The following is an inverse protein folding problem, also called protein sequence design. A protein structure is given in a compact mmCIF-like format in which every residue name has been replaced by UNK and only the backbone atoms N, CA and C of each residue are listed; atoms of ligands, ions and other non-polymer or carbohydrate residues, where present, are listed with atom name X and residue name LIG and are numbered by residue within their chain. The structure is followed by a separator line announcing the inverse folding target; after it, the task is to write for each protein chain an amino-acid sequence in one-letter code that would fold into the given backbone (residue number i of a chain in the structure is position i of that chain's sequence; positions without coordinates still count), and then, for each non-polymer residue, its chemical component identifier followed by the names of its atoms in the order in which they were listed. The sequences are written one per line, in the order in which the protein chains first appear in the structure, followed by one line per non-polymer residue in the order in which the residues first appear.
data_IF_488466807410
#
_entry.id   IF_488466807410
#
_cell.length_a   1.000
_cell.length_b   1.000
_cell.length_c   1.000
_cell.angle_alpha   90.00
_cell.angle_beta   90.00
_cell.angle_gamma   90.00
#
_symmetry.space_group_name_H-M   'P 1'
#
loop_
_entity.id
_entity.type
_entity.pdbx_description
1 polymer ?
#
# COMPACT_ATOMS: atom_id res chain seq x y z
N UNK A 1 -1.41 -3.08 -23.07
CA UNK A 1 -2.81 -2.84 -22.83
C UNK A 1 -1.92 -1.68 -21.51
N UNK A 2 -2.78 -0.55 -21.94
CA UNK A 2 -3.29 0.67 -21.39
C UNK A 2 -3.94 0.90 -20.03
N UNK A 3 -4.17 0.04 -19.03
CA UNK A 3 -5.18 0.37 -17.72
C UNK A 3 -4.29 1.16 -16.91
N UNK A 4 -4.77 2.48 -17.64
CA UNK A 4 -4.25 3.86 -16.69
C UNK A 4 -3.80 3.94 -15.63
N UNK A 5 -2.79 4.58 -15.39
CA UNK A 5 -1.63 4.85 -13.89
C UNK A 5 -2.76 5.37 -13.04
N UNK A 6 -3.94 6.23 -13.51
CA UNK A 6 -5.14 6.87 -12.21
C UNK A 6 -5.15 5.72 -10.93
N UNK A 7 -5.85 4.68 -11.43
CA UNK A 7 -6.26 3.93 -10.50
C UNK A 7 -5.50 3.18 -9.31
N UNK A 8 -3.81 3.23 -9.58
CA UNK A 8 -3.18 2.92 -8.33
C UNK A 8 -2.34 4.27 -7.77
N UNK A 9 -2.38 5.26 -8.43
CA UNK A 9 -2.30 6.70 -7.86
C UNK A 9 -3.96 6.77 -6.50
N UNK A 10 -4.52 6.57 -7.22
CA UNK A 10 -5.94 6.37 -6.42
C UNK A 10 -5.63 5.91 -5.19
N UNK A 11 -5.49 4.38 -5.09
CA UNK A 11 -5.63 3.41 -4.32
C UNK A 11 -4.09 3.63 -3.34
N UNK A 12 -2.94 4.33 -3.80
CA UNK A 12 -1.87 4.53 -3.26
C UNK A 12 -2.46 5.87 -1.99
N UNK A 13 -3.40 6.81 -2.83
CA UNK A 13 -3.67 8.07 -1.77
C UNK A 13 -5.13 7.65 -1.02
N UNK A 14 -5.86 6.88 -1.49
CA UNK A 14 -6.49 6.42 -0.07
C UNK A 14 -5.87 5.30 0.78
N UNK A 15 -5.05 4.64 0.39
CA UNK A 15 -4.11 4.25 1.56
C UNK A 15 -3.46 4.63 2.84
N UNK A 16 -2.63 5.70 1.97
CA UNK A 16 -1.99 7.10 2.74
C UNK A 16 -2.89 8.36 3.42
N UNK A 17 -3.89 7.80 3.43
CA UNK A 17 -5.00 9.12 3.52
C UNK A 17 -5.85 8.44 4.70
N UNK A 18 -5.82 6.74 4.72
CA UNK A 18 -6.67 6.18 5.72
C UNK A 18 -5.42 5.60 7.00
N UNK A 19 -4.14 5.52 6.85
CA UNK A 19 -3.25 5.43 7.60
C UNK A 19 -2.91 6.55 8.26
N UNK A 20 -3.21 7.65 7.65
CA UNK A 20 -2.63 9.62 8.52
C UNK A 20 -3.75 9.80 8.88
N UNK A 21 -4.92 9.55 8.76
CA UNK A 21 -6.32 9.94 9.63
C UNK A 21 -6.22 9.19 10.94
N UNK A 22 -5.64 7.63 11.03
CA UNK A 22 -5.44 6.89 12.11
C UNK A 22 -3.91 7.08 12.97
N UNK A 23 -3.48 8.32 12.61
CA UNK A 23 -2.09 8.85 13.10
C UNK A 23 -0.80 7.94 13.04
N UNK A 24 -0.94 7.28 11.51
CA UNK A 24 0.52 6.42 11.00
C UNK A 24 0.44 7.04 9.53
N UNK A 25 1.64 6.57 9.10
CA UNK A 25 2.37 7.13 7.52
C UNK A 25 2.69 5.41 7.63
N UNK A 26 2.77 5.66 5.38
CA UNK A 26 3.72 4.64 5.19
C UNK A 26 5.17 4.80 4.79
N UNK A 27 5.81 4.02 5.44
CA UNK A 27 7.61 3.94 5.20
C UNK A 27 7.78 3.54 4.21
N UNK A 28 6.95 3.68 3.06
CA UNK A 28 6.95 3.00 1.47
C UNK A 28 7.08 3.92 0.49
N UNK A 29 7.88 4.01 -0.49
CA UNK A 29 7.88 4.94 -1.74
C UNK A 29 6.36 4.01 -3.05
N UNK A 30 6.04 4.60 -3.48
CA UNK A 30 5.10 4.54 -4.32
C UNK A 30 5.40 2.87 -5.76
N UNK A 31 6.30 2.68 -5.28
CA UNK A 31 7.08 2.08 -6.25
C UNK A 31 7.30 0.98 -5.35
N UNK A 32 7.24 0.41 -4.18
CA UNK A 32 7.55 -0.31 -3.64
C UNK A 32 6.69 -0.80 -3.28
N UNK A 33 5.25 -0.20 -3.17
CA UNK A 33 3.86 -0.30 -3.16
C UNK A 33 2.77 -1.13 -4.17
N UNK A 34 3.66 -0.62 -5.16
CA UNK A 34 2.91 -0.91 -6.18
C UNK A 34 3.36 -2.64 -6.85
N UNK A 35 5.25 -2.95 -6.80
CA UNK A 35 5.97 -4.02 -6.59
C UNK A 35 4.99 -4.49 -5.77
N UNK A 36 5.09 -4.76 -4.64
CA UNK A 36 3.90 -5.71 -3.47
C UNK A 36 2.57 -5.80 -4.24
N UNK A 37 2.08 -5.10 -4.00
CA UNK A 37 0.56 -5.64 -5.04
C UNK A 37 0.62 -6.52 -6.01
N UNK A 38 1.31 -5.55 -7.53
CA UNK A 38 1.43 -6.88 -8.21
C UNK A 38 1.88 -8.40 -8.26
N UNK A 39 3.51 -8.06 -7.36
CA UNK A 39 3.90 -9.73 -6.79
C UNK A 39 2.37 -10.78 -6.39
N UNK A 40 1.58 -10.03 -5.70
CA UNK A 40 0.81 -10.97 -4.75
C UNK A 40 -0.52 -11.30 -5.70
N UNK A 41 -0.58 -10.19 -6.65
CA UNK A 41 -1.82 -10.00 -7.72
C UNK A 41 -1.74 -11.09 -8.58
N UNK A 42 -0.44 -11.71 -9.26
CA UNK A 42 0.09 -12.24 -10.00
C UNK A 42 0.52 -13.71 -9.28
N UNK A 43 0.86 -13.77 -7.90
CA UNK A 43 0.76 -15.10 -7.65
C UNK A 43 -0.58 -15.55 -6.98
N UNK A 44 -1.74 -14.70 -7.11
CA UNK A 44 -2.48 -15.37 -6.12
C UNK A 44 -2.51 -15.24 -4.74
N UNK A 45 -1.55 -14.34 -3.88
CA UNK A 45 -1.76 -14.32 -2.60
C UNK A 45 -2.14 -13.07 -1.95
N UNK A 46 -2.43 -12.26 -2.73
CA UNK A 46 -2.58 -10.96 -2.30
C UNK A 46 -4.35 -11.15 -1.56
N UNK A 47 -4.13 -11.36 0.39
CA UNK A 47 -5.11 -11.86 0.67
C UNK A 47 -4.55 -10.67 2.54
N UNK A 48 -5.68 -10.87 2.98
CA UNK A 48 -5.63 -9.97 4.53
C UNK A 48 -4.48 -10.24 5.65
N UNK A 49 -3.89 -11.57 5.62
CA UNK A 49 -2.50 -11.78 6.15
C UNK A 49 -1.38 -11.05 5.64
N UNK A 50 -1.49 -11.21 4.30
CA UNK A 50 -0.23 -11.01 3.71
C UNK A 50 0.08 -9.13 3.62
N UNK A 51 -1.08 -8.66 3.28
CA UNK A 51 -1.25 -7.07 3.40
C UNK A 51 -1.57 -6.87 5.07
N UNK A 52 -1.91 -7.62 6.21
CA UNK A 52 -1.38 -7.24 7.31
C UNK A 52 0.31 -7.08 7.96
N UNK A 53 0.77 -8.41 7.91
CA UNK A 53 1.95 -8.49 7.63
C UNK A 53 3.28 -7.12 6.57
N UNK A 54 2.96 -7.33 5.84
CA UNK A 54 3.70 -6.21 5.15
C UNK A 54 3.20 -4.76 5.56
N UNK A 55 1.83 -4.52 6.21
CA UNK A 55 2.13 -2.65 6.74
C UNK A 55 2.43 -2.94 7.44
N UNK A 56 2.74 -3.78 8.84
CA UNK A 56 3.39 -3.78 9.77
C UNK A 56 4.79 -3.48 10.01
N UNK A 57 5.46 -4.14 8.93
CA UNK A 57 7.08 -3.49 8.36
C UNK A 57 7.10 -2.42 7.84
N UNK A 58 5.89 -2.09 6.91
CA UNK A 58 6.11 -0.59 6.09
C UNK A 58 5.06 0.47 6.82
N UNK A 59 4.63 0.58 8.13
CA UNK A 59 3.91 1.44 8.65
C UNK A 59 4.45 2.05 9.78
N UNK A 60 4.46 3.02 9.87
CA UNK A 60 5.40 3.85 11.63
C UNK A 60 4.29 4.60 11.94
N UNK A 61 4.13 4.95 13.39
CA UNK A 61 3.55 5.76 13.84
C UNK A 61 3.88 7.60 13.60
N UNK A 62 2.72 8.22 13.12
CA UNK A 62 3.19 9.85 13.07
C UNK A 62 3.12 10.36 13.91
N UNK A 63 4.35 10.70 14.48
CA UNK A 63 4.68 11.24 15.42
C UNK A 63 3.93 12.89 15.82
N UNK A 64 3.29 13.45 16.20
CA UNK A 64 2.76 14.65 16.64
C UNK A 64 4.32 15.41 16.80
#
# INVERSE_FOLDING_TARGET
MNQRDGNKRVAFACMDIFLGLNGARLEAGPDDVIAFIYRHLEAGTFRKPVLEEWLRAHVIPTQL
#
